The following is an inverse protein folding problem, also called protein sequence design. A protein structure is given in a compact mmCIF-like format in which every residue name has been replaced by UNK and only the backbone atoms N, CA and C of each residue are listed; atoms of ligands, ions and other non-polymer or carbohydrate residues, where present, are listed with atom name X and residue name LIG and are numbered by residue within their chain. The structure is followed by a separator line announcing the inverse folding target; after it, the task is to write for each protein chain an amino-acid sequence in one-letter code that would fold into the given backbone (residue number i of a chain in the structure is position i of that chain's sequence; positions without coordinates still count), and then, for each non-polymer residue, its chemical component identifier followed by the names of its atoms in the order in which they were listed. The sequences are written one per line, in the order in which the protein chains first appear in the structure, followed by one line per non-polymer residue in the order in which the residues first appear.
data_IF_663632505091
#
_entry.id   IF_663632505091
#
_cell.length_a   1.000
_cell.length_b   1.000
_cell.length_c   1.000
_cell.angle_alpha   90.00
_cell.angle_beta   90.00
_cell.angle_gamma   90.00
#
_symmetry.space_group_name_H-M   'P 1'
#
loop_
_entity.id
_entity.type
_entity.pdbx_description
1 polymer ?
#
# COMPACT_ATOMS: atom_id res chain seq x y z
N UNK A 1 -15.92 1.15 14.02
CA UNK A 1 -15.19 -0.45 13.84
C UNK A 1 -15.46 0.07 11.89
N UNK A 2 -14.61 -0.80 11.22
CA UNK A 2 -14.47 0.11 9.62
C UNK A 2 -15.34 -1.34 8.87
N UNK A 3 -16.46 -0.88 9.22
CA UNK A 3 -17.76 -1.64 8.02
C UNK A 3 -16.98 -1.29 6.83
N UNK A 4 -17.30 -2.34 6.03
CA UNK A 4 -16.66 -2.37 4.17
C UNK A 4 -15.15 -2.42 3.77
N UNK A 5 -14.76 -2.71 4.46
CA UNK A 5 -13.01 -2.67 4.71
C UNK A 5 -12.74 -3.51 3.65
N UNK A 6 -13.73 -4.41 3.30
CA UNK A 6 -12.63 -5.37 1.69
C UNK A 6 -13.10 -4.82 0.89
N UNK A 7 -14.26 -4.17 0.78
CA UNK A 7 -15.10 -2.83 -0.19
C UNK A 7 -13.53 -1.94 -0.54
N UNK A 8 -12.94 -1.35 0.52
CA UNK A 8 -12.23 -0.01 0.24
C UNK A 8 -11.05 -0.86 -0.11
N UNK A 9 -10.80 -2.01 0.39
CA UNK A 9 -9.18 -2.39 -0.39
C UNK A 9 -9.49 -2.52 -1.87
N UNK A 10 -10.77 -3.20 -1.81
CA UNK A 10 -10.98 -3.24 -3.38
C UNK A 10 -10.99 -2.37 -4.43
N UNK A 11 -11.50 -1.11 -3.74
CA UNK A 11 -11.25 0.18 -4.34
C UNK A 11 -10.23 1.17 -4.61
N UNK A 12 -9.31 0.84 -3.61
CA UNK A 12 -7.83 1.37 -3.54
C UNK A 12 -6.95 -0.02 -4.50
N UNK A 13 -7.24 -1.08 -4.53
CA UNK A 13 -6.43 -1.69 -5.35
C UNK A 13 -7.32 -1.12 -7.05
N UNK A 14 -8.32 -0.72 -7.22
CA UNK A 14 -8.79 -0.58 -8.64
C UNK A 14 -8.02 0.38 -8.81
N UNK A 15 -8.24 1.48 -8.51
CA UNK A 15 -7.73 2.29 -8.44
C UNK A 15 -6.24 2.68 -8.77
N UNK A 16 -4.76 1.60 -8.42
CA UNK A 16 -3.44 1.30 -8.60
C UNK A 16 -4.20 0.12 -10.16
N UNK A 17 -4.44 -0.66 -10.27
CA UNK A 17 -4.92 -1.08 -11.47
C UNK A 17 -5.51 -0.41 -12.22
N UNK A 18 -5.69 0.95 -12.05
CA UNK A 18 -5.96 1.76 -13.39
C UNK A 18 -4.83 2.28 -14.07
N UNK A 19 -3.26 3.00 -13.04
CA UNK A 19 -2.64 3.51 -13.75
C UNK A 19 -1.44 2.43 -13.93
N UNK A 20 -1.66 1.03 -13.47
CA UNK A 20 -1.04 0.04 -13.91
C UNK A 20 -1.09 -0.17 -15.54
N UNK A 21 -2.28 -0.05 -15.60
CA UNK A 21 -3.17 -0.63 -17.65
C UNK A 21 -2.64 0.74 -17.54
N UNK A 22 -2.31 1.85 -17.46
CA UNK A 22 -1.27 3.28 -18.06
C UNK A 22 0.16 3.38 -18.25
N UNK A 23 0.90 1.96 -17.86
CA UNK A 23 2.14 2.30 -17.60
C UNK A 23 2.97 1.63 -19.04
N UNK A 24 3.69 2.54 -19.82
CA UNK A 24 4.32 2.10 -21.28
C UNK A 24 5.33 1.55 -20.82
N UNK A 25 5.70 0.95 -22.28
CA UNK A 25 7.08 0.29 -21.99
C UNK A 25 8.31 0.79 -21.64
N UNK A 26 8.37 1.86 -21.71
CA UNK A 26 9.51 2.67 -21.66
C UNK A 26 9.56 3.32 -20.04
N UNK A 27 8.36 2.69 -19.43
CA UNK A 27 8.31 3.40 -18.07
C UNK A 27 8.75 2.45 -17.08
N UNK A 28 8.76 1.30 -17.65
CA UNK A 28 8.95 0.28 -15.90
C UNK A 28 10.26 0.80 -15.39
N UNK A 29 11.28 0.86 -15.99
CA UNK A 29 12.39 1.74 -15.15
C UNK A 29 12.55 2.92 -14.49
N UNK A 30 11.22 4.02 -14.55
CA UNK A 30 11.28 5.29 -14.66
C UNK A 30 11.08 5.24 -12.52
N UNK A 31 11.91 6.50 -12.31
CA UNK A 31 11.92 6.49 -10.96
C UNK A 31 10.81 6.86 -10.17
N UNK A 32 9.80 6.68 -8.93
CA UNK A 32 9.13 7.10 -8.32
C UNK A 32 9.77 7.73 -7.14
N UNK A 33 8.09 8.21 -6.62
CA UNK A 33 8.27 9.23 -5.24
C UNK A 33 8.45 8.60 -4.08
N UNK A 34 8.36 7.08 -4.10
CA UNK A 34 9.06 5.80 -3.32
C UNK A 34 10.24 5.80 -3.72
N UNK A 35 11.54 6.37 -3.34
CA UNK A 35 13.15 6.57 -3.88
C UNK A 35 13.55 4.74 -3.83
N UNK A 36 12.81 4.26 -2.87
CA UNK A 36 13.54 2.93 -3.00
C UNK A 36 13.23 1.90 -4.13
N UNK A 37 12.09 2.22 -4.89
CA UNK A 37 11.18 1.87 -6.01
C UNK A 37 11.60 2.35 -7.36
N UNK A 38 11.79 1.70 -8.38
CA UNK A 38 11.07 2.54 -9.90
C UNK A 38 9.79 1.29 -10.17
N UNK A 39 9.45 2.06 -10.94
CA UNK A 39 8.00 1.42 -11.41
C UNK A 39 7.94 0.23 -11.23
N UNK A 40 8.64 -0.70 -11.97
CA UNK A 40 8.71 -2.00 -11.91
C UNK A 40 8.75 -2.98 -10.61
N UNK A 41 9.57 -2.15 -10.03
CA UNK A 41 9.74 -2.55 -8.53
C UNK A 41 8.36 -2.01 -7.19
N UNK A 42 8.01 -0.89 -7.79
CA UNK A 42 6.54 -0.69 -7.03
C UNK A 42 5.42 -1.34 -7.44
N UNK A 43 5.09 -1.51 -8.63
CA UNK A 43 4.19 -2.57 -9.25
C UNK A 43 4.81 -4.22 -8.37
N UNK A 44 5.92 -4.68 -8.31
CA UNK A 44 6.01 -5.90 -7.44
C UNK A 44 5.46 -5.98 -6.49
N UNK A 45 5.87 -4.94 -5.72
CA UNK A 45 5.93 -4.75 -4.13
C UNK A 45 4.43 -5.01 -3.84
N UNK A 46 3.69 -4.14 -4.87
CA UNK A 46 2.21 -4.25 -4.64
C UNK A 46 1.65 -5.70 -5.03
N UNK A 47 1.81 -6.21 -5.85
CA UNK A 47 1.51 -7.43 -6.14
C UNK A 47 1.82 -8.47 -4.75
N UNK A 48 3.27 -8.67 -4.69
CA UNK A 48 3.59 -9.34 -3.59
C UNK A 48 3.22 -9.17 -2.35
N UNK A 49 2.67 -7.90 -1.90
CA UNK A 49 2.04 -7.94 -0.65
C UNK A 49 0.83 -8.22 -0.19
N UNK A 50 0.33 -8.78 -1.62
CA UNK A 50 -1.15 -9.39 -1.77
C UNK A 50 -1.11 -10.70 -1.39
N UNK A 51 0.00 -11.34 -2.25
CA UNK A 51 0.15 -12.92 -1.98
C UNK A 51 0.32 -13.13 -0.27
N UNK A 52 1.66 -11.91 0.10
CA UNK A 52 2.02 -12.65 1.24
C UNK A 52 0.73 -12.12 2.37
N UNK A 53 0.17 -11.27 2.68
CA UNK A 53 -0.69 -11.20 3.10
C UNK A 53 -2.13 -11.94 3.40
N UNK A 54 -2.53 -12.76 1.75
CA UNK A 54 -2.96 -14.49 1.87
C UNK A 54 -1.95 -15.42 3.16
N UNK A 55 -1.19 -15.58 2.52
CA UNK A 55 -0.14 -16.09 3.39
C UNK A 55 -0.09 -16.18 4.86
N UNK A 56 -0.19 -14.93 5.23
CA UNK A 56 -0.24 -14.14 6.58
C UNK A 56 -1.70 -15.23 7.33
N UNK A 57 -2.58 -14.76 6.51
CA UNK A 57 -4.19 -15.41 6.89
C UNK A 57 -4.14 -16.82 7.10
N UNK A 58 -3.15 -17.57 5.95
CA UNK A 58 -3.19 -19.18 6.22
C UNK A 58 -1.98 -19.24 7.50
N UNK A 59 -1.95 -18.42 8.37
CA UNK A 59 -0.65 -18.58 9.73
C UNK A 59 0.54 -18.48 9.38
N UNK A 60 1.12 -18.12 7.86
CA UNK A 60 2.38 -17.54 7.59
C UNK A 60 3.04 -16.94 8.81
N UNK A 61 4.55 -16.44 8.63
CA UNK A 61 5.27 -15.84 9.68
C UNK A 61 5.69 -14.42 9.14
N UNK A 62 5.95 -13.43 10.03
CA UNK A 62 6.65 -12.13 9.51
C UNK A 62 8.01 -12.42 8.84
N UNK A 63 8.73 -13.62 9.16
CA UNK A 63 10.21 -13.42 8.53
C UNK A 63 9.81 -14.26 7.32
N UNK A 64 8.54 -15.32 6.86
CA UNK A 64 8.70 -15.41 5.57
C UNK A 64 8.23 -14.73 4.85
N UNK A 65 6.83 -13.90 5.52
CA UNK A 65 7.14 -12.10 4.81
C UNK A 65 8.22 -11.53 4.36
N UNK A 66 9.33 -11.47 5.16
CA UNK A 66 10.26 -10.59 4.99
C UNK A 66 11.18 -11.02 3.65
N UNK A 67 11.22 -12.38 3.58
CA UNK A 67 12.09 -13.12 3.09
C UNK A 67 11.31 -13.25 1.83
N UNK A 68 10.10 -13.34 1.25
CA UNK A 68 9.72 -13.23 -0.08
C UNK A 68 9.76 -11.43 -0.51
N UNK A 69 9.80 -10.68 0.08
CA UNK A 69 9.12 -9.32 0.21
C UNK A 69 9.42 -9.19 -1.50
N UNK A 70 10.98 -9.15 -1.65
CA UNK A 70 11.74 -8.71 -3.25
C UNK A 70 11.49 -9.88 -4.84
N UNK A 71 10.79 -10.93 -4.00
CA UNK A 71 10.34 -12.41 -5.18
C UNK A 71 9.86 -11.32 -6.17
N UNK A 72 10.04 -12.21 -7.48
CA UNK A 72 8.85 -11.45 -8.52
C UNK A 72 7.96 -12.07 -8.25
N UNK A 73 7.27 -11.60 -8.41
CA UNK A 73 5.30 -11.73 -8.31
C UNK A 73 4.60 -11.61 -9.68
N UNK A 74 5.58 -10.76 -10.85
CA UNK A 74 4.78 -10.18 -11.91
C UNK A 74 4.83 -11.00 -13.09
N UNK A 75 5.89 -11.46 -12.94
CA UNK A 75 6.59 -12.47 -14.21
C UNK A 75 6.16 -11.67 -15.23
N UNK A 76 6.15 -12.30 -16.50
CA UNK A 76 5.68 -11.85 -17.79
C UNK A 76 4.44 -10.82 -18.34
N UNK A 77 3.40 -11.21 -16.97
CA UNK A 77 2.14 -10.32 -17.20
C UNK A 77 2.04 -9.52 -15.74
N UNK A 78 2.77 -8.03 -15.56
CA UNK A 78 2.42 -7.49 -14.31
C UNK A 78 0.89 -6.90 -14.12
N UNK A 79 0.00 -6.86 -15.29
CA UNK A 79 -1.06 -6.22 -15.25
C UNK A 79 -2.31 -7.40 -14.35
N UNK A 80 -1.82 -8.76 -15.38
CA UNK A 80 -3.02 -10.22 -15.21
C UNK A 80 -2.10 -10.33 -13.57
N UNK A 81 -0.92 -10.21 -13.27
CA UNK A 81 0.07 -10.97 -11.84
C UNK A 81 -0.79 -10.11 -10.55
N UNK A 82 -1.01 -8.80 -10.80
CA UNK A 82 -1.57 -7.72 -9.87
C UNK A 82 -2.79 -7.94 -9.66
N UNK A 83 -3.79 -8.37 -10.87
CA UNK A 83 -5.29 -8.49 -10.70
C UNK A 83 -5.34 -9.51 -10.15
N UNK A 84 -4.46 -10.16 -10.30
CA UNK A 84 -5.06 -12.20 -9.45
C UNK A 84 -4.40 -11.92 -7.84
N UNK A 85 -3.36 -11.36 -7.90
CA UNK A 85 -3.16 -11.14 -6.26
C UNK A 85 -4.58 -10.33 -5.81
N UNK A 86 -4.62 -9.53 -6.02
CA UNK A 86 -5.95 -8.46 -5.72
C UNK A 86 -6.78 -8.99 -5.13
N UNK A 87 -7.40 -10.34 -6.31
CA UNK A 87 -8.61 -10.85 -6.48
C UNK A 87 -8.20 -11.87 -4.93
N UNK A 88 -7.67 -12.48 -5.35
CA UNK A 88 -7.00 -13.83 -4.48
C UNK A 88 -6.83 -13.33 -2.52
N UNK A 89 -6.04 -11.66 -2.36
CA UNK A 89 -6.31 -10.92 -1.29
C UNK A 89 -7.64 -10.97 -0.95
N UNK A 90 -8.47 -10.42 -1.28
CA UNK A 90 -10.13 -9.86 -1.38
C UNK A 90 -10.97 -11.17 -0.90
N UNK A 91 -10.74 -12.38 -1.77
CA UNK A 91 -11.27 -13.96 -1.53
C UNK A 91 -10.69 -13.93 0.13
N UNK A 92 -9.39 -13.99 0.08
CA UNK A 92 -9.35 -14.84 1.38
C UNK A 92 -9.87 -13.70 3.01
N UNK A 93 -10.02 -12.47 2.67
CA UNK A 93 -10.35 -11.60 3.66
C UNK A 93 -11.97 -11.52 3.68
N UNK A 94 -12.73 -12.05 2.87
CA UNK A 94 -14.66 -12.08 2.82
C UNK A 94 -14.21 -13.48 3.87
N UNK A 95 -13.25 -14.42 3.84
CA UNK A 95 -13.90 -15.79 4.79
C UNK A 95 -14.27 -15.30 6.20
N UNK A 96 -15.32 -16.14 5.95
CA UNK A 96 -16.27 -16.11 7.65
C UNK A 96 -14.52 -16.44 8.60
N UNK A 97 -14.97 -15.05 9.61
CA UNK A 97 -13.69 -14.74 10.60
C UNK A 97 -12.51 -14.54 10.65
N UNK A 98 -12.05 -14.19 9.28
CA UNK A 98 -10.57 -14.12 8.76
C UNK A 98 -10.53 -12.50 9.45
N UNK A 99 -10.94 -11.27 9.23
CA UNK A 99 -10.99 -10.34 10.32
C UNK A 99 -10.26 -10.32 11.79
N UNK A 100 -10.77 -11.31 12.26
CA UNK A 100 -10.15 -11.22 13.67
C UNK A 100 -9.03 -11.92 13.90
N UNK A 101 -8.95 -12.73 12.82
CA UNK A 101 -7.15 -13.74 13.14
C UNK A 101 -6.44 -12.46 13.47
N UNK A 102 -5.69 -13.22 14.63
CA UNK A 102 -4.12 -12.32 14.44
C UNK A 102 -3.03 -12.81 13.85
N UNK A 103 -2.52 -12.16 13.42
CA UNK A 103 -1.39 -12.03 12.14
C UNK A 103 -0.55 -11.79 13.17
N UNK A 104 0.71 -12.56 12.39
CA UNK A 104 2.50 -12.50 12.87
C UNK A 104 2.82 -11.01 11.64
N UNK A 105 2.75 -10.43 11.71
CA UNK A 105 3.03 -9.16 10.60
C UNK A 105 4.41 -8.65 10.70
N UNK A 106 4.88 -8.28 9.49
CA UNK A 106 6.24 -7.14 10.05
C UNK A 106 6.34 -6.39 10.54
N UNK A 107 5.39 -5.40 10.39
CA UNK A 107 4.75 -4.59 11.35
C UNK A 107 4.44 -4.24 12.81
N UNK A 108 4.52 -5.69 13.07
CA UNK A 108 4.07 -6.36 14.95
C UNK A 108 2.73 -7.39 14.49
N UNK A 109 2.51 -7.68 15.53
CA UNK A 109 1.09 -8.36 16.19
C UNK A 109 0.25 -7.52 15.99
N UNK A 110 -0.84 -8.22 15.18
CA UNK A 110 -2.14 -7.23 15.04
C UNK A 110 -3.32 -7.98 14.16
N UNK A 111 -4.53 -7.70 14.06
CA UNK A 111 -5.60 -8.23 13.61
C UNK A 111 -5.09 -8.13 12.44
N UNK A 112 -6.17 -9.43 11.88
CA UNK A 112 -6.24 -9.04 9.85
C UNK A 112 -7.13 -7.65 9.68
N UNK A 113 -8.09 -7.47 10.26
CA UNK A 113 -8.55 -6.08 10.13
C UNK A 113 -8.05 -4.90 9.92
N UNK A 114 -6.85 -4.68 10.98
CA UNK A 114 -5.88 -4.00 11.28
C UNK A 114 -5.21 -3.70 10.07
N UNK A 115 -4.54 -5.20 9.55
CA UNK A 115 -3.13 -5.24 8.19
C UNK A 115 -4.08 -5.25 6.99
N UNK A 116 -5.75 -5.30 6.93
CA UNK A 116 -5.65 -5.05 5.50
C UNK A 116 -6.18 -3.41 5.78
N UNK A 117 -6.70 -2.73 7.11
CA UNK A 117 -6.53 -0.93 6.62
C UNK A 117 -5.61 -0.87 6.38
N UNK A 118 -4.31 -1.18 6.94
CA UNK A 118 -2.85 -0.72 6.77
C UNK A 118 -2.43 -1.21 4.84
N UNK A 119 -2.81 -2.15 4.67
CA UNK A 119 -2.89 -2.65 3.22
C UNK A 119 -3.54 -1.33 2.04
N UNK A 120 -4.97 -1.41 2.54
CA UNK A 120 -5.95 -0.25 2.01
C UNK A 120 -5.05 1.13 2.15
N UNK A 121 -4.14 1.49 3.10
CA UNK A 121 -3.70 2.70 2.90
C UNK A 121 -2.60 2.71 2.57
N UNK A 122 -1.46 1.66 2.15
CA UNK A 122 -0.31 1.64 1.12
C UNK A 122 -0.76 1.72 -0.55
N UNK A 123 -2.04 1.01 -0.93
CA UNK A 123 -2.26 0.62 -1.77
C UNK A 123 -2.81 1.85 -2.43
N UNK A 124 -3.53 3.07 -1.62
CA UNK A 124 -4.21 4.26 -2.01
C UNK A 124 -2.86 5.59 -2.22
N UNK A 125 -1.74 5.53 -1.24
CA UNK A 125 -0.52 5.98 -1.53
C UNK A 125 0.25 5.42 -2.78
N UNK A 126 0.46 4.32 -2.69
CA UNK A 126 1.29 3.94 -4.03
C UNK A 126 0.04 4.32 -5.29
N UNK A 127 -1.08 4.33 -5.38
CA UNK A 127 -1.74 4.46 -6.56
C UNK A 127 -1.17 6.44 -7.21
N UNK A 128 -0.71 6.97 -6.08
CA UNK A 128 -0.36 8.08 -6.18
C UNK A 128 1.26 8.22 -6.43
N UNK A 129 1.82 7.53 -6.16
CA UNK A 129 3.07 6.97 -6.64
C UNK A 129 3.44 6.77 -7.94
N UNK A 130 2.62 5.80 -7.95
CA UNK A 130 2.48 5.18 -9.63
C UNK A 130 2.56 5.97 -10.77
N UNK A 131 0.91 6.82 -10.53
CA UNK A 131 0.23 8.02 -11.02
C UNK A 131 1.45 8.72 -11.51
N UNK A 132 2.28 9.38 -10.50
CA UNK A 132 3.34 10.18 -10.59
C UNK A 132 4.61 9.92 -11.44
N UNK A 133 5.27 9.39 -11.36
CA UNK A 133 5.70 8.45 -11.98
C UNK A 133 5.98 8.29 -13.30
N UNK A 134 4.67 8.17 -14.23
CA UNK A 134 4.04 7.79 -15.11
C UNK A 134 3.52 8.87 -16.13
N UNK A 135 3.48 10.02 -15.24
CA UNK A 135 2.22 11.27 -15.73
C UNK A 135 1.23 11.45 -16.35
N UNK A 136 0.23 10.33 -15.20
CA UNK A 136 -0.96 9.99 -15.36
C UNK A 136 -1.74 11.32 -14.36
N UNK A 137 -2.78 10.78 -14.21
CA UNK A 137 -4.01 11.69 -12.97
C UNK A 137 -3.08 11.30 -11.97
N UNK A 138 -3.00 11.88 -10.51
CA UNK A 138 -2.32 11.64 -9.31
C UNK A 138 -3.63 11.72 -8.34
N UNK A 139 -4.65 12.01 -8.28
CA UNK A 139 -5.95 12.49 -7.87
C UNK A 139 -6.52 10.76 -7.54
N UNK A 140 -6.27 10.53 -5.97
CA UNK A 140 -6.85 9.72 -5.37
C UNK A 140 -8.59 9.95 -5.33
N UNK A 141 -8.87 8.37 -4.87
CA UNK A 141 -10.32 8.70 -4.63
C UNK A 141 -10.38 9.42 -3.16
N UNK A 142 -11.33 10.73 -2.99
CA UNK A 142 -11.56 11.39 -2.24
C UNK A 142 -12.35 10.71 -0.64
N UNK A 143 -13.57 9.89 -1.28
CA UNK A 143 -13.87 8.74 0.10
C UNK A 143 -12.69 8.17 0.80
N UNK A 144 -11.82 7.11 -0.04
CA UNK A 144 -10.41 6.75 0.77
C UNK A 144 -10.03 7.71 1.33
N UNK A 145 -9.35 8.80 0.47
CA UNK A 145 -8.44 9.80 1.30
C UNK A 145 -9.07 10.20 2.95
N UNK A 146 -10.63 10.57 2.76
CA UNK A 146 -11.14 11.06 3.94
C UNK A 146 -11.14 10.18 4.97
N UNK A 147 -11.33 9.10 4.63
CA UNK A 147 -11.87 7.55 5.29
C UNK A 147 -10.43 6.98 6.25
N UNK A 148 -8.94 7.38 5.31
CA UNK A 148 -7.47 7.26 5.95
C UNK A 148 -7.08 8.52 6.76
N UNK A 149 -7.50 9.35 6.21
CA UNK A 149 -7.26 10.53 7.42
C UNK A 149 -7.85 10.75 8.62
N UNK A 150 -9.08 10.51 8.49
CA UNK A 150 -9.72 9.98 9.78
C UNK A 150 -9.55 8.99 10.56
N UNK A 151 -8.56 8.52 10.36
CA UNK A 151 -8.45 6.53 10.98
C UNK A 151 -7.42 5.97 11.02
N UNK A 152 -6.19 6.83 10.50
CA UNK A 152 -4.98 7.09 9.98
C UNK A 152 -4.02 6.66 11.70
N UNK A 153 -4.48 7.31 12.60
CA UNK A 153 -3.98 6.71 14.20
C UNK A 153 -4.77 5.40 14.61
N UNK A 154 -5.71 5.33 14.11
CA UNK A 154 -6.32 3.93 14.65
C UNK A 154 -5.77 3.03 14.27
N UNK A 155 -5.22 3.07 12.75
CA UNK A 155 -5.28 2.03 11.65
C UNK A 155 -3.09 1.51 12.10
N UNK A 156 -2.67 2.24 12.72
CA UNK A 156 -1.57 1.98 13.34
C UNK A 156 -1.05 1.72 14.32
N UNK A 157 -2.21 2.19 15.60
CA UNK A 157 -2.38 1.98 16.87
C UNK A 157 -1.54 0.54 17.43
N UNK A 158 -0.55 1.29 18.22
CA UNK A 158 0.09 -0.25 19.13
C UNK A 158 0.68 -1.01 17.77
N UNK A 159 1.48 -0.55 17.17
CA UNK A 159 2.40 -0.93 16.23
C UNK A 159 3.59 0.08 16.38
N UNK A 160 4.93 -0.92 16.61
CA UNK A 160 6.27 -0.37 17.28
C UNK A 160 6.61 0.27 15.77
N UNK A 161 7.12 1.81 16.38
CA UNK A 161 7.94 2.81 15.44
C UNK A 161 9.53 2.16 14.85
N UNK A 162 10.05 1.09 15.15
CA UNK A 162 11.23 0.69 15.11
C UNK A 162 11.15 0.12 12.94
N UNK A 163 12.43 0.82 12.51
CA UNK A 163 12.45 0.15 11.45
C UNK A 163 12.10 -1.13 11.32
N UNK A 164 11.73 -1.87 10.24
CA UNK A 164 11.80 -3.22 9.84
C UNK A 164 12.80 -3.72 9.51
N UNK A 165 13.61 -2.92 8.43
CA UNK A 165 15.12 -3.60 7.93
C UNK A 165 16.22 -2.40 8.16
N UNK A 166 17.77 -2.73 8.60
CA UNK A 166 18.39 -2.20 8.33
C UNK A 166 19.19 -0.37 7.50
N UNK A 167 18.24 -1.13 6.54
CA UNK A 167 18.45 -0.43 4.90
C UNK A 167 17.15 0.54 5.27
N UNK A 168 16.43 1.20 5.93
CA UNK A 168 14.98 1.79 6.12
C UNK A 168 15.53 2.70 7.22
N UNK A 169 15.29 4.11 6.98
CA UNK A 169 14.98 5.13 8.61
C UNK A 169 13.55 5.25 9.21
N UNK A 170 12.89 4.57 8.27
CA UNK A 170 11.60 4.94 9.14
C UNK A 170 11.09 3.18 9.03
N UNK A 171 9.67 3.20 9.69
CA UNK A 171 8.82 1.83 9.64
C UNK A 171 7.69 1.76 8.89
N UNK A 172 7.04 2.91 9.04
CA UNK A 172 5.62 2.94 7.98
C UNK A 172 5.71 3.90 6.81
N UNK A 173 6.54 4.86 6.58
CA UNK A 173 6.20 6.45 5.94
C UNK A 173 7.80 7.15 6.44
N UNK A 174 8.01 7.50 5.27
CA UNK A 174 9.38 8.62 5.36
C UNK A 174 8.92 9.99 6.05
N UNK A 175 9.92 10.56 7.11
CA UNK A 175 9.47 11.83 7.39
C UNK A 175 8.59 12.65 7.01
N UNK A 176 8.14 13.43 6.79
CA UNK A 176 7.42 14.56 6.24
C UNK A 176 8.77 15.66 5.69
N UNK A 177 8.61 16.27 4.78
CA UNK A 177 9.92 17.49 4.33
C UNK A 177 8.96 18.26 3.95
N UNK A 178 9.89 19.70 5.01
CA UNK A 178 9.35 20.66 4.43
C UNK A 178 7.75 21.49 5.12
N UNK A 179 7.18 22.09 5.03
CA UNK A 179 5.96 22.61 5.70
C UNK A 179 4.72 22.28 4.25
N UNK A 180 3.58 22.19 4.64
CA UNK A 180 2.35 22.32 3.95
C UNK A 180 1.65 23.87 4.02
N UNK A 181 1.17 24.59 3.23
CA UNK A 181 0.37 25.78 3.37
C UNK A 181 -0.87 25.11 3.94
N UNK A 182 -1.43 26.16 4.87
CA UNK A 182 -2.54 26.21 5.87
C UNK A 182 -4.25 26.03 4.98
N UNK A 183 -4.17 25.89 3.85
CA UNK A 183 -5.32 25.68 2.80
C UNK A 183 -5.02 24.06 1.62
N UNK A 184 -4.01 23.06 2.32
CA UNK A 184 -3.69 22.15 1.72
C UNK A 184 -4.98 21.06 1.70
N UNK A 185 -5.23 20.47 0.67
CA UNK A 185 -6.58 19.71 0.13
C UNK A 185 -6.07 18.32 1.52
N UNK A 186 -6.89 17.63 1.68
CA UNK A 186 -7.21 16.22 2.45
C UNK A 186 -5.15 15.32 1.80
N UNK A 187 -6.16 15.34 0.33
CA UNK A 187 -4.69 14.98 -0.36
C UNK A 187 -3.77 15.07 0.64
N UNK A 188 -3.22 16.16 0.19
CA UNK A 188 -1.85 16.52 -0.05
C UNK A 188 -1.60 16.43 1.31
N UNK A 189 -2.16 16.90 2.80
CA UNK A 189 -2.11 16.67 3.55
C UNK A 189 -2.03 15.23 4.26
N UNK A 190 -2.73 13.95 3.48
CA UNK A 190 -2.22 12.41 3.84
C UNK A 190 -1.10 12.04 3.41
N UNK A 191 -0.44 12.99 2.08
CA UNK A 191 0.72 12.56 1.38
C UNK A 191 1.99 12.98 2.15
N UNK A 192 1.70 13.93 2.87
CA UNK A 192 2.37 15.03 3.55
C UNK A 192 3.39 13.96 4.26
N UNK A 193 2.31 13.73 5.59
CA UNK A 193 2.57 12.79 6.75
C UNK A 193 2.69 11.51 6.09
N UNK A 194 3.07 11.14 5.14
CA UNK A 194 3.12 9.56 4.55
C UNK A 194 4.47 9.96 3.92
N UNK A 195 5.10 10.85 3.80
CA UNK A 195 6.62 11.39 3.59
C UNK A 195 6.74 11.50 1.99
N UNK A 196 5.59 12.38 1.81
CA UNK A 196 5.27 12.48 0.08
C UNK A 196 5.50 13.86 0.05
N UNK A 197 6.17 14.38 -1.25
CA UNK A 197 5.60 16.28 -1.31
C UNK A 197 4.73 16.56 -2.38
N UNK A 198 3.43 16.56 -1.90
CA UNK A 198 2.13 16.32 -2.85
C UNK A 198 2.51 17.83 -4.13
N UNK A 199 3.76 18.89 -3.87
CA UNK A 199 3.95 20.01 -4.56
C UNK A 199 5.25 19.46 -5.93
N UNK A 200 5.89 18.77 -5.20
CA UNK A 200 7.41 18.33 -5.97
C UNK A 200 7.21 17.77 -7.18
N UNK A 201 7.67 17.93 -8.32
CA UNK A 201 7.46 18.19 -9.65
C UNK A 201 8.67 17.26 -10.34
#
# INVERSE_FOLDING_TARGET
MWDGLVDRFVLASAGFESRLRAVRVDQWDSSTPCTEWNVRQLVNHMAQANVSYVRLLHGGTSAEFLRSRDADALGSDPVGAYTRSVRACADAFVEPGALERELDHPLGRMTARQALAVRTTDSTIHTWDLARAIGADDRLDAGLVAWIDENLEEIYAGLPETPTAAETTHRFFAAPDGTLAGDASVQDRLLHITGRDPRGG
#
